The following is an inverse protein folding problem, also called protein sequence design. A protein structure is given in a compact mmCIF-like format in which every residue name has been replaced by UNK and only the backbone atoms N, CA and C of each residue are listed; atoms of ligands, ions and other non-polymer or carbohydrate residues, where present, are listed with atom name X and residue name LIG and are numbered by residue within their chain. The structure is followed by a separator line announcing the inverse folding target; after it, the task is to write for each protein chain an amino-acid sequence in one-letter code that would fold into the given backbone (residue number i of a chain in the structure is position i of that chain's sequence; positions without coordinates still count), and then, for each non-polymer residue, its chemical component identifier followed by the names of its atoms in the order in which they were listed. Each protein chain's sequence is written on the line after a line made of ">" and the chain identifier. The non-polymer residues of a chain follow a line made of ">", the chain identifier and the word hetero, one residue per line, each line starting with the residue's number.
data_IF_574997271130
#
_entry.id   IF_574997271130
#
_cell.length_a   1.000
_cell.length_b   1.000
_cell.length_c   1.000
_cell.angle_alpha   90.00
_cell.angle_beta   90.00
_cell.angle_gamma   90.00
#
_symmetry.space_group_name_H-M   'P 1'
#
loop_
_entity.id
_entity.type
_entity.pdbx_description
1 polymer ?
#
# COMPACT_ATOMS: atom_id res chain seq x y z
N UNK A 1 1.42 -15.18 -18.88
CA UNK A 1 0.55 -14.37 -19.38
C UNK A 1 -0.44 -14.81 -18.77
N UNK A 2 -1.63 -14.26 -18.25
CA UNK A 2 -2.95 -14.34 -17.65
C UNK A 2 -3.95 -13.64 -18.59
N UNK A 3 -5.41 -14.28 -19.01
CA UNK A 3 -6.39 -13.31 -19.99
C UNK A 3 -7.31 -13.83 -18.24
N UNK A 4 -8.04 -12.22 -18.40
CA UNK A 4 -9.00 -12.30 -17.22
C UNK A 4 -10.66 -11.96 -18.20
N UNK A 5 -11.73 -12.48 -17.64
CA UNK A 5 -12.49 -12.35 -18.73
C UNK A 5 -13.85 -11.92 -17.69
N UNK A 6 -14.64 -11.56 -17.45
CA UNK A 6 -15.97 -11.63 -16.57
C UNK A 6 -17.24 -10.54 -17.49
N UNK A 7 -18.17 -11.06 -16.89
CA UNK A 7 -19.06 -10.46 -17.17
C UNK A 7 -20.09 -11.70 -17.90
N UNK A 8 -20.94 -11.57 -18.67
CA UNK A 8 -22.14 -12.02 -19.02
C UNK A 8 -21.96 -12.91 -20.79
N UNK A 9 -21.01 -14.12 -20.60
CA UNK A 9 -20.81 -14.32 -21.85
C UNK A 9 -20.77 -16.47 -21.67
N UNK A 10 -20.86 -16.91 -23.15
CA UNK A 10 -20.90 -18.15 -23.06
C UNK A 10 -19.09 -18.33 -23.17
N UNK A 11 -19.25 -19.33 -21.73
CA UNK A 11 -17.53 -19.67 -21.55
C UNK A 11 -17.05 -20.16 -22.92
N UNK A 12 -17.47 -21.97 -23.28
CA UNK A 12 -16.82 -21.92 -24.50
C UNK A 12 -16.95 -21.04 -25.85
N UNK A 13 -17.53 -20.32 -26.75
CA UNK A 13 -17.24 -19.18 -27.85
C UNK A 13 -16.00 -18.32 -26.96
N UNK A 14 -15.96 -17.78 -25.48
CA UNK A 14 -14.91 -16.97 -24.82
C UNK A 14 -13.59 -18.10 -25.04
N UNK A 15 -13.48 -19.31 -24.18
CA UNK A 15 -12.47 -19.92 -24.71
C UNK A 15 -12.22 -20.38 -26.32
N UNK A 16 -13.14 -20.54 -27.16
CA UNK A 16 -12.64 -20.68 -28.23
C UNK A 16 -11.72 -19.29 -29.04
N UNK A 17 -12.11 -18.15 -28.56
CA UNK A 17 -11.67 -17.18 -29.19
C UNK A 17 -10.37 -16.98 -28.48
N UNK A 18 -9.93 -16.74 -27.20
CA UNK A 18 -8.86 -17.13 -26.50
C UNK A 18 -7.66 -17.80 -27.11
N UNK A 19 -8.05 -19.31 -27.57
CA UNK A 19 -7.39 -20.33 -27.85
C UNK A 19 -6.85 -19.10 -29.50
N UNK A 20 -8.44 -18.88 -30.65
CA UNK A 20 -7.57 -18.83 -31.81
C UNK A 20 -6.75 -17.51 -31.79
N UNK A 21 -6.48 -16.47 -30.78
CA UNK A 21 -6.32 -15.39 -30.96
C UNK A 21 -4.92 -15.50 -29.69
N UNK A 22 -4.49 -16.12 -29.07
CA UNK A 22 -3.78 -16.04 -27.96
C UNK A 22 -3.00 -17.16 -28.29
N UNK A 23 -3.33 -18.60 -28.60
CA UNK A 23 -2.92 -19.96 -28.46
C UNK A 23 -1.86 -19.56 -29.38
N UNK A 24 -1.81 -18.97 -30.52
CA UNK A 24 -0.39 -19.07 -31.22
C UNK A 24 1.14 -18.27 -30.88
N UNK A 25 0.78 -17.78 -29.40
CA UNK A 25 1.70 -16.98 -28.78
C UNK A 25 2.66 -18.57 -28.17
N UNK A 26 4.25 -18.38 -28.89
CA UNK A 26 5.06 -19.48 -28.15
C UNK A 26 5.44 -19.83 -26.46
N UNK A 27 5.64 -20.66 -26.33
CA UNK A 27 5.95 -20.85 -24.91
C UNK A 27 7.72 -20.18 -24.84
N UNK A 28 8.02 -19.51 -23.77
CA UNK A 28 9.18 -18.63 -23.68
C UNK A 28 9.67 -19.72 -22.26
N UNK A 29 10.93 -20.20 -21.82
CA UNK A 29 11.77 -20.59 -20.57
C UNK A 29 10.99 -19.06 -19.84
N UNK A 30 11.36 -19.71 -18.56
CA UNK A 30 10.77 -18.92 -17.70
C UNK A 30 12.15 -17.78 -17.42
N UNK A 31 11.63 -16.39 -16.84
CA UNK A 31 13.08 -15.88 -16.52
C UNK A 31 13.59 -16.23 -15.13
N UNK A 32 14.59 -15.93 -15.11
CA UNK A 32 16.18 -16.78 -14.00
C UNK A 32 15.12 -15.70 -12.74
N UNK A 33 14.74 -16.50 -11.71
CA UNK A 33 14.82 -16.23 -10.19
C UNK A 33 15.56 -14.93 -9.85
N UNK A 34 15.34 -14.05 -9.52
CA UNK A 34 15.59 -12.90 -8.75
C UNK A 34 15.99 -13.70 -7.21
N UNK A 35 17.39 -13.57 -6.94
CA UNK A 35 17.97 -13.89 -5.72
C UNK A 35 18.44 -12.51 -5.00
N UNK A 36 18.39 -11.44 -5.60
CA UNK A 36 18.49 -9.81 -4.80
C UNK A 36 17.91 -10.05 -3.30
N UNK A 37 18.36 -10.02 -2.23
CA UNK A 37 17.46 -9.35 -1.18
C UNK A 37 17.86 -8.17 -0.39
N UNK A 38 17.09 -7.70 -0.27
CA UNK A 38 17.01 -6.48 0.20
C UNK A 38 18.39 -6.49 1.67
N UNK A 39 19.95 -5.42 1.69
CA UNK A 39 19.90 -5.16 2.81
C UNK A 39 19.23 -5.31 4.43
N UNK A 40 19.76 -6.19 5.56
CA UNK A 40 19.14 -5.62 6.32
C UNK A 40 19.21 -4.23 6.92
N UNK A 41 18.09 -3.54 7.43
CA UNK A 41 17.98 -2.34 8.36
C UNK A 41 18.37 -2.01 9.55
N UNK A 42 19.54 -2.06 9.57
CA UNK A 42 19.99 -1.92 11.20
C UNK A 42 19.81 -0.89 12.14
N UNK A 43 18.90 0.47 11.37
CA UNK A 43 17.56 1.36 12.30
C UNK A 43 16.95 2.27 11.46
N UNK A 44 16.46 3.46 12.26
CA UNK A 44 15.42 4.20 11.17
C UNK A 44 16.34 4.84 10.24
N UNK A 45 15.57 5.00 8.63
CA UNK A 45 15.66 5.82 7.90
C UNK A 45 15.31 7.42 7.79
N UNK A 46 15.82 8.16 7.92
CA UNK A 46 14.74 9.74 7.64
C UNK A 46 14.86 10.64 6.70
N UNK A 47 14.53 10.95 6.16
CA UNK A 47 14.58 11.67 4.48
C UNK A 47 13.75 13.07 4.83
N UNK A 48 13.80 13.98 4.54
CA UNK A 48 13.19 15.78 4.69
C UNK A 48 13.25 16.27 2.67
N UNK A 49 12.13 16.26 2.11
CA UNK A 49 12.16 16.70 1.05
C UNK A 49 11.70 18.16 1.09
N UNK A 50 12.55 19.58 0.60
CA UNK A 50 11.51 20.62 0.53
C UNK A 50 11.33 21.04 -0.99
N UNK A 51 9.75 21.02 -1.34
CA UNK A 51 9.68 21.27 -2.61
C UNK A 51 8.32 22.87 -2.30
N UNK A 52 8.46 23.48 -3.83
CA UNK A 52 7.57 24.34 -3.60
C UNK A 52 6.11 24.20 -3.12
N UNK A 53 5.15 24.85 -1.84
CA UNK A 53 4.15 24.14 -2.01
C UNK A 53 3.74 24.55 -0.39
N UNK A 54 2.74 24.87 -0.05
CA UNK A 54 2.24 24.96 1.83
C UNK A 54 1.48 23.55 2.52
N UNK A 55 1.61 23.03 1.78
CA UNK A 55 1.10 21.56 2.28
C UNK A 55 2.95 20.41 2.86
N UNK A 56 2.22 20.11 4.05
CA UNK A 56 3.36 19.66 5.23
C UNK A 56 2.76 17.65 4.64
N UNK A 57 3.68 16.96 4.72
CA UNK A 57 3.14 15.32 4.54
C UNK A 57 4.50 14.46 5.37
N UNK A 58 3.89 13.94 6.00
CA UNK A 58 4.87 12.91 6.95
C UNK A 58 4.28 11.28 6.17
N UNK A 59 5.24 10.67 6.04
CA UNK A 59 4.92 9.21 5.51
C UNK A 59 5.99 8.16 6.36
N UNK A 60 5.38 7.43 6.85
CA UNK A 60 6.28 6.47 7.95
C UNK A 60 6.14 5.28 7.32
N UNK A 61 6.98 3.97 7.23
CA UNK A 61 6.77 2.45 6.49
C UNK A 61 7.50 1.82 7.63
N UNK A 62 6.93 0.56 7.84
CA UNK A 62 7.23 -0.45 8.54
C UNK A 62 7.04 -1.79 8.00
N UNK A 63 7.92 -2.61 7.84
CA UNK A 63 8.46 -4.38 7.03
C UNK A 63 7.17 -4.75 7.61
N UNK A 64 7.32 -5.31 6.50
CA UNK A 64 6.00 -6.40 7.17
C UNK A 64 6.35 -7.79 6.07
N UNK A 65 5.64 -8.87 6.37
CA UNK A 65 5.64 -9.84 5.25
C UNK A 65 5.08 -10.31 4.01
N UNK A 66 6.09 -10.44 3.49
CA UNK A 66 5.39 -11.30 1.95
C UNK A 66 3.98 -11.33 1.74
N UNK A 67 3.14 -11.45 1.06
CA UNK A 67 1.90 -11.70 0.23
C UNK A 67 1.45 -13.04 0.73
N UNK A 68 0.53 -13.76 1.07
CA UNK A 68 0.69 -15.04 1.60
C UNK A 68 0.95 -15.22 3.08
N UNK A 69 1.39 -14.47 3.87
CA UNK A 69 2.08 -14.62 5.17
C UNK A 69 0.35 -14.72 6.13
N UNK A 70 0.36 -15.37 6.68
CA UNK A 70 -0.86 -15.74 7.96
C UNK A 70 -1.09 -14.00 8.41
N UNK A 71 -0.22 -13.15 8.99
CA UNK A 71 -0.29 -12.33 9.20
C UNK A 71 -1.16 -11.23 7.96
N UNK A 72 -0.54 -11.19 6.89
CA UNK A 72 -1.15 -10.12 6.14
C UNK A 72 -2.53 -9.70 6.30
N UNK A 73 -3.47 -10.70 6.38
CA UNK A 73 -4.88 -10.61 6.99
C UNK A 73 -5.45 -9.67 8.11
N UNK A 74 -4.36 -9.71 9.57
CA UNK A 74 -4.13 -8.95 10.38
C UNK A 74 -3.85 -7.68 9.80
N UNK A 75 -2.70 -7.56 9.08
CA UNK A 75 -2.48 -6.19 8.63
C UNK A 75 -3.31 -5.45 7.54
N UNK A 76 -4.26 -6.26 7.01
CA UNK A 76 -5.48 -5.39 6.62
C UNK A 76 -6.58 -5.03 7.52
N UNK A 77 -6.90 -6.12 8.51
CA UNK A 77 -7.60 -5.15 9.43
C UNK A 77 -6.99 -4.27 9.97
N UNK A 78 -6.02 -4.30 10.60
CA UNK A 78 -5.20 -3.08 10.89
C UNK A 78 -5.56 -1.92 10.15
N UNK A 79 -5.21 -2.01 9.17
CA UNK A 79 -5.72 -0.55 8.00
C UNK A 79 -7.05 -0.38 7.99
N UNK A 80 -7.78 -1.10 7.89
CA UNK A 80 -9.17 -0.72 7.96
C UNK A 80 -9.58 -0.04 9.20
N UNK A 81 -9.32 -0.76 10.39
CA UNK A 81 -9.08 0.34 12.08
C UNK A 81 -8.72 1.43 12.10
N UNK A 82 -7.70 2.07 10.98
CA UNK A 82 -6.69 3.19 11.24
C UNK A 82 -7.35 3.97 10.28
N UNK A 83 -7.44 3.72 9.08
CA UNK A 83 -8.07 4.68 8.07
C UNK A 83 -9.48 4.81 7.12
N UNK A 84 -9.56 2.84 7.53
CA UNK A 84 -11.23 2.58 6.84
C UNK A 84 -12.47 3.73 7.15
N UNK A 85 -12.81 4.73 7.01
CA UNK A 85 -13.82 6.16 6.84
C UNK A 85 -13.32 7.13 7.90
N UNK A 86 -14.89 7.71 8.18
CA UNK A 86 -15.32 8.77 8.73
C UNK A 86 -14.63 8.25 10.96
N UNK A 87 -15.11 6.74 11.02
CA UNK A 87 -15.44 5.91 12.06
C UNK A 87 -13.77 5.56 13.10
N UNK A 88 -12.78 5.75 11.76
CA UNK A 88 -11.60 5.10 12.19
C UNK A 88 -10.59 6.01 12.73
N UNK A 89 -9.64 5.30 13.39
CA UNK A 89 -8.94 5.94 14.97
C UNK A 89 -7.87 7.02 14.07
N UNK A 90 -7.25 7.41 12.78
CA UNK A 90 -6.54 8.28 12.74
C UNK A 90 -7.57 9.56 11.93
N UNK A 91 -8.63 9.10 11.47
CA UNK A 91 -9.70 10.27 11.32
C UNK A 91 -9.87 11.34 12.28
N UNK A 92 -10.59 10.38 13.35
CA UNK A 92 -11.28 10.56 14.85
C UNK A 92 -9.74 11.62 15.24
N UNK A 93 -9.13 11.22 15.20
CA UNK A 93 -7.97 11.68 16.31
C UNK A 93 -7.15 12.81 15.59
N UNK A 94 -6.73 12.81 14.31
CA UNK A 94 -6.45 14.05 13.94
C UNK A 94 -7.05 14.87 12.69
N UNK A 95 -8.07 14.57 11.51
CA UNK A 95 -8.68 14.82 10.84
C UNK A 95 -10.05 15.43 11.83
N UNK A 96 -10.64 15.40 12.18
CA UNK A 96 -11.54 15.68 13.21
C UNK A 96 -11.10 17.04 14.08
N UNK A 97 -9.91 16.86 14.79
CA UNK A 97 -9.98 17.67 15.52
C UNK A 97 -8.74 18.96 14.50
N UNK A 98 -8.54 18.60 13.28
CA UNK A 98 -8.32 20.15 12.53
C UNK A 98 -6.17 19.95 12.04
N UNK A 99 -6.20 19.03 13.21
CA UNK A 99 -4.81 18.08 12.61
C UNK A 99 -4.04 18.44 11.50
N UNK A 100 -4.61 17.32 10.74
CA UNK A 100 -4.20 17.05 9.66
C UNK A 100 -5.82 17.61 8.63
N UNK A 101 -5.55 17.67 7.54
CA UNK A 101 -6.03 17.53 6.06
C UNK A 101 -6.95 15.87 5.86
N UNK A 102 -6.25 15.54 6.13
CA UNK A 102 -6.06 13.72 5.88
C UNK A 102 -5.12 13.09 6.50
N UNK A 103 -5.50 11.76 6.72
CA UNK A 103 -5.17 10.43 7.52
C UNK A 103 -4.94 9.30 6.63
N UNK A 104 -3.95 8.17 6.46
CA UNK A 104 -4.41 7.36 5.68
C UNK A 104 -3.01 6.42 6.23
N UNK A 105 -3.39 4.92 6.25
CA UNK A 105 -2.80 3.70 6.55
C UNK A 105 -2.57 2.55 4.98
N UNK A 106 -2.25 2.39 4.83
CA UNK A 106 -2.06 0.94 3.83
C UNK A 106 -0.87 -0.14 4.31
N UNK A 107 -1.45 -1.30 3.94
CA UNK A 107 -1.02 -2.55 3.86
C UNK A 107 -0.07 -2.86 1.95
N UNK A 108 0.69 -2.76 1.92
CA UNK A 108 1.38 -3.27 0.68
C UNK A 108 2.00 -4.43 0.18
N UNK A 109 0.46 -5.68 0.19
CA UNK A 109 0.87 -6.91 -0.26
C UNK A 109 1.91 -6.70 -1.48
N UNK A 110 3.41 -7.28 -1.02
CA UNK A 110 4.27 -7.69 -2.41
C UNK A 110 4.44 -9.13 -2.19
N UNK A 111 5.01 -9.56 -3.46
CA UNK A 111 5.63 -11.45 -3.49
C UNK A 111 6.99 -11.14 -2.27
N UNK A 112 7.47 -9.79 -2.43
CA UNK A 112 8.27 -10.07 -1.68
C UNK A 112 8.26 -8.92 0.08
N UNK A 113 8.82 -9.75 1.23
CA UNK A 113 8.08 -8.39 2.21
C UNK A 113 8.03 -6.69 1.75
N UNK A 114 6.98 -6.02 1.93
CA UNK A 114 6.95 -4.86 2.18
C UNK A 114 6.55 -4.14 3.12
N UNK A 115 6.26 -2.43 2.93
CA UNK A 115 5.77 -2.13 3.70
C UNK A 115 3.99 -1.53 3.85
N UNK A 116 3.98 -1.54 5.56
CA UNK A 116 2.95 -1.42 6.22
C UNK A 116 3.15 0.28 6.21
N UNK A 117 2.03 1.71 5.84
CA UNK A 117 2.65 2.50 5.73
C UNK A 117 1.66 3.89 6.05
N UNK A 118 2.11 4.64 7.16
CA UNK A 118 0.80 5.75 7.53
C UNK A 118 1.27 6.63 7.44
N UNK A 119 0.52 7.38 6.75
CA UNK A 119 0.93 8.98 5.99
C UNK A 119 -0.43 9.78 6.42
N UNK A 120 0.13 11.19 6.64
CA UNK A 120 -0.88 12.37 6.72
C UNK A 120 -0.25 13.56 6.16
N UNK A 121 -1.32 14.02 5.60
CA UNK A 121 -1.30 15.79 4.80
C UNK A 121 -1.54 16.49 6.59
N UNK A 122 -0.54 17.82 7.20
CA UNK A 122 -0.89 18.52 7.72
C UNK A 122 -2.00 19.49 7.44
N UNK A 123 -2.60 20.05 8.56
CA UNK A 123 -3.73 21.09 8.51
C UNK A 123 -2.72 22.13 8.17
N UNK A 124 -2.53 23.71 7.67
CA UNK A 124 -1.87 25.04 7.50
C UNK A 124 -1.69 25.43 8.88
N UNK A 125 -0.40 25.64 9.34
CA UNK A 125 -0.06 26.05 10.55
C UNK A 125 0.38 24.64 11.43
N UNK A 126 0.38 23.52 11.73
CA UNK A 126 0.39 22.74 12.39
C UNK A 126 1.85 22.54 11.96
N UNK A 127 2.70 22.25 13.24
CA UNK A 127 4.12 21.79 13.04
C UNK A 127 4.13 19.94 12.72
N UNK A 128 5.10 19.72 11.76
CA UNK A 128 4.85 18.31 11.20
C UNK A 128 5.45 17.60 12.09
N UNK A 129 5.99 17.89 13.35
CA UNK A 129 6.62 17.10 14.15
C UNK A 129 5.34 16.99 15.41
N UNK A 130 4.20 16.84 15.03
CA UNK A 130 3.36 16.67 16.29
C UNK A 130 2.38 15.74 15.58
N UNK A 131 2.59 15.79 13.73
CA UNK A 131 1.68 15.34 13.23
C UNK A 131 2.01 13.76 13.05
N UNK A 132 3.53 13.74 13.39
CA UNK A 132 4.39 12.50 12.98
C UNK A 132 4.06 11.67 14.44
N UNK A 133 3.84 12.37 15.43
CA UNK A 133 4.30 12.12 16.88
C UNK A 133 2.45 11.22 17.43
N UNK A 134 1.43 11.97 16.43
CA UNK A 134 0.40 11.70 16.48
C UNK A 134 0.04 10.43 15.88
N UNK A 135 0.56 10.30 14.50
CA UNK A 135 0.70 9.01 14.21
C UNK A 135 0.78 7.91 14.73
N UNK A 136 2.39 8.51 15.48
CA UNK A 136 2.81 7.29 16.12
C UNK A 136 2.13 6.65 17.51
N UNK A 137 1.17 7.41 17.59
CA UNK A 137 0.75 7.35 19.10
C UNK A 137 -1.04 6.62 18.84
N UNK A 138 -0.76 6.25 17.30
CA UNK A 138 -2.75 5.56 17.46
C UNK A 138 -2.18 3.69 17.09
#
# INVERSE_FOLDING_TARGET
>A
ATVVIVGDFDTRQALNLVNKYFGRIPKRPAPPAVTAKEPEQMGERRSKLEMAGEAYRVMMGFHVPAVGHPDTYALDVLEIILSGGRSSRLYKSLVDKGITTDSWASNSSWRDPGLFILGATAQSGTNIEDVEKALLAE
#
